data_IF_657078035541
#
_entry.id   IF_657078035541
#
_cell.length_a   1.000
_cell.length_b   1.000
_cell.length_c   1.000
_cell.angle_alpha   90.00
_cell.angle_beta   90.00
_cell.angle_gamma   90.00
#
_symmetry.space_group_name_H-M   'P 1'
#
loop_
_entity.id
_entity.type
_entity.pdbx_description
1 polymer ?
#
# COMPACT_ATOMS: atom_id res chain seq x y z
N UNK A 1 8.37 -21.36 35.24
CA UNK A 1 7.99 -21.87 34.01
C UNK A 1 7.50 -21.04 32.79
N UNK A 2 6.55 -19.98 33.38
CA UNK A 2 5.96 -18.58 32.30
C UNK A 2 6.40 -17.60 31.97
N UNK A 3 7.74 -17.31 33.00
CA UNK A 3 8.45 -16.19 32.11
C UNK A 3 9.60 -16.38 30.83
N UNK A 4 10.04 -17.95 31.01
CA UNK A 4 10.48 -18.37 29.89
C UNK A 4 10.16 -18.32 28.05
N UNK A 5 8.79 -19.23 28.76
CA UNK A 5 7.89 -19.16 27.32
C UNK A 5 7.67 -17.60 26.84
N UNK A 6 7.20 -17.03 27.81
CA UNK A 6 7.04 -15.34 27.19
C UNK A 6 8.01 -14.66 26.33
N UNK A 7 9.52 -14.68 27.13
CA UNK A 7 10.82 -14.81 26.60
C UNK A 7 10.48 -15.44 25.07
N UNK A 8 10.71 -16.38 24.75
CA UNK A 8 10.61 -17.12 24.05
C UNK A 8 9.78 -16.61 22.96
N UNK A 9 8.50 -16.69 23.07
CA UNK A 9 7.37 -16.37 22.04
C UNK A 9 7.98 -14.33 22.02
N UNK A 10 8.72 -13.62 22.93
CA UNK A 10 8.71 -12.62 22.10
C UNK A 10 9.82 -12.47 21.24
N UNK A 11 10.95 -13.08 21.37
CA UNK A 11 11.89 -13.27 20.70
C UNK A 11 11.36 -13.61 19.09
N UNK A 12 10.33 -14.62 19.22
CA UNK A 12 9.62 -15.20 17.94
C UNK A 12 9.16 -13.86 17.48
N UNK A 13 8.60 -13.33 17.67
CA UNK A 13 7.88 -12.12 17.08
C UNK A 13 8.93 -11.10 16.45
N UNK A 14 9.68 -10.50 17.54
CA UNK A 14 11.22 -9.61 17.26
C UNK A 14 11.81 -10.34 15.42
N UNK A 15 11.67 -12.02 15.48
CA UNK A 15 12.73 -12.09 14.98
C UNK A 15 11.90 -11.90 13.43
N UNK A 16 10.48 -12.54 13.50
CA UNK A 16 9.57 -11.89 12.16
C UNK A 16 9.62 -10.89 12.24
N UNK A 17 9.53 -9.83 12.70
CA UNK A 17 8.70 -8.39 12.21
C UNK A 17 10.58 -8.10 11.77
N UNK A 18 11.51 -8.82 11.79
CA UNK A 18 12.88 -8.36 11.29
C UNK A 18 12.86 -8.89 9.93
N UNK A 19 12.31 -9.92 9.68
CA UNK A 19 12.13 -10.40 8.35
C UNK A 19 11.27 -9.63 7.27
N UNK A 20 9.92 -9.98 8.07
CA UNK A 20 8.95 -8.54 7.37
C UNK A 20 9.74 -7.53 6.73
N UNK A 21 10.03 -6.66 7.32
CA UNK A 21 11.04 -5.47 7.17
C UNK A 21 12.27 -4.97 6.50
N UNK A 22 12.83 -6.27 6.61
CA UNK A 22 14.39 -6.21 5.72
C UNK A 22 14.33 -5.70 4.53
N UNK A 23 15.04 -5.07 4.53
CA UNK A 23 15.13 -4.03 3.62
C UNK A 23 14.69 -2.83 3.76
N UNK A 24 13.59 -2.50 4.47
CA UNK A 24 12.87 -0.93 4.45
C UNK A 24 14.04 -0.42 5.31
N UNK A 25 13.69 1.14 4.45
CA UNK A 25 15.04 2.06 5.09
C UNK A 25 14.20 2.89 6.56
N UNK A 26 12.98 2.96 6.13
CA UNK A 26 11.89 3.41 7.55
C UNK A 26 11.11 2.54 7.85
N UNK A 27 10.40 2.61 9.08
CA UNK A 27 9.04 1.92 9.80
C UNK A 27 8.73 2.80 10.53
N UNK A 28 7.59 3.01 10.27
CA UNK A 28 6.78 3.71 11.41
C UNK A 28 5.72 3.12 11.94
N UNK A 29 5.32 3.39 13.17
CA UNK A 29 4.54 2.21 13.68
C UNK A 29 4.30 0.88 13.98
N UNK A 30 5.52 0.30 14.34
CA UNK A 30 6.11 -0.86 14.21
C UNK A 30 5.98 -1.58 15.47
N UNK A 31 4.91 -0.24 16.09
CA UNK A 31 4.38 -1.51 18.06
C UNK A 31 2.84 -1.64 17.98
N UNK A 32 2.22 -1.09 16.55
CA UNK A 32 1.17 -1.72 16.23
C UNK A 32 1.35 -3.23 15.54
N UNK A 33 2.10 -3.36 14.81
CA UNK A 33 2.74 -4.67 14.32
C UNK A 33 3.03 -6.16 15.64
N UNK A 34 3.20 -5.14 16.52
CA UNK A 34 3.93 -5.73 17.37
C UNK A 34 2.76 -6.55 18.10
N UNK A 35 1.65 -5.91 18.77
CA UNK A 35 -0.18 -5.58 19.55
C UNK A 35 -0.45 -6.62 18.29
N UNK A 36 -0.50 -6.62 17.15
CA UNK A 36 -1.17 -7.68 16.46
C UNK A 36 -0.97 -9.21 16.57
N UNK A 37 0.49 -8.99 15.99
CA UNK A 37 1.17 -10.42 16.55
C UNK A 37 1.48 -10.88 17.80
N UNK A 38 1.41 -10.10 18.78
CA UNK A 38 1.36 -10.82 19.87
C UNK A 38 -0.36 -10.95 20.33
N UNK A 39 -1.60 -10.82 19.85
CA UNK A 39 -3.12 -11.03 20.36
C UNK A 39 -3.15 -9.38 21.23
N UNK A 40 -2.78 -8.65 21.09
CA UNK A 40 -2.97 -7.89 21.87
C UNK A 40 -4.09 -6.84 21.10
N UNK A 41 -3.76 -6.46 20.15
CA UNK A 41 -4.99 -5.40 18.93
C UNK A 41 -5.46 -6.79 17.94
N UNK A 42 -6.48 -6.62 17.43
CA UNK A 42 -6.76 -7.18 16.35
C UNK A 42 -7.79 -6.40 15.29
N UNK A 43 -7.41 -6.82 14.22
CA UNK A 43 -8.29 -5.29 12.98
C UNK A 43 -9.25 -6.15 12.65
N UNK A 44 -8.88 -6.94 12.32
CA UNK A 44 -10.43 -8.07 11.46
C UNK A 44 -11.07 -9.24 11.76
N UNK A 45 -10.82 -9.30 13.21
CA UNK A 45 -11.02 -10.91 13.45
C UNK A 45 -10.24 -12.16 13.73
N UNK A 46 -9.52 -11.71 12.01
CA UNK A 46 -8.19 -13.16 11.77
C UNK A 46 -7.11 -12.16 12.19
N UNK A 47 -6.28 -13.26 13.06
CA UNK A 47 -5.02 -13.03 13.32
C UNK A 47 -3.58 -12.94 12.24
N UNK A 48 -4.12 -12.88 10.86
CA UNK A 48 -3.23 -12.29 10.10
C UNK A 48 -3.46 -10.89 9.21
N UNK A 49 -1.49 -10.20 9.31
CA UNK A 49 -1.77 -9.13 9.14
C UNK A 49 -2.09 -8.90 7.58
N UNK A 50 -2.42 -7.71 7.06
CA UNK A 50 -2.32 -7.18 5.83
C UNK A 50 -2.28 -5.88 5.82
N UNK A 51 -1.01 -6.28 4.61
CA UNK A 51 -0.55 -5.58 3.60
C UNK A 51 -0.55 -5.23 2.72
N UNK A 52 -0.35 -3.52 2.40
CA UNK A 52 -0.82 -3.14 1.39
C UNK A 52 0.38 -2.43 0.06
N UNK A 53 0.17 -2.07 -0.98
CA UNK A 53 0.84 -1.22 -1.90
C UNK A 53 0.38 -0.79 -2.72
N UNK A 54 0.24 0.29 -3.36
CA UNK A 54 -0.47 0.74 -4.83
C UNK A 54 0.62 1.19 -5.72
N UNK A 55 0.01 0.51 -6.63
CA UNK A 55 1.01 0.72 -8.05
C UNK A 55 0.12 1.20 -9.11
N UNK A 56 0.71 2.48 -9.60
CA UNK A 56 0.43 2.74 -10.75
C UNK A 56 0.63 2.14 -12.02
N UNK A 57 -0.02 1.60 -13.09
CA UNK A 57 0.15 1.10 -14.46
C UNK A 57 0.86 2.26 -14.80
N UNK A 58 1.94 1.95 -15.75
CA UNK A 58 2.78 3.24 -15.98
C UNK A 58 4.12 2.93 -16.54
N UNK A 59 3.80 1.51 -17.29
CA UNK A 59 5.32 1.20 -17.73
C UNK A 59 5.48 -0.02 -17.73
N UNK A 60 6.90 -0.61 -18.55
CA UNK A 60 7.28 -2.10 -18.51
C UNK A 60 7.74 -2.05 -17.21
N UNK A 61 8.10 -3.41 -16.67
CA UNK A 61 8.65 -3.85 -15.58
C UNK A 61 10.05 -3.36 -15.76
N UNK A 62 10.77 -3.08 -14.44
CA UNK A 62 11.94 -2.75 -14.13
C UNK A 62 12.57 -3.30 -12.80
N UNK A 63 14.07 -3.30 -13.26
CA UNK A 63 15.09 -3.61 -11.69
C UNK A 63 14.00 -3.35 -10.22
N UNK A 64 13.59 -2.15 -9.88
CA UNK A 64 12.63 -1.54 -9.34
C UNK A 64 11.26 -3.09 -8.66
N UNK A 65 10.99 -3.45 -9.71
CA UNK A 65 9.55 -4.60 -9.55
C UNK A 65 10.04 -5.73 -8.51
N UNK A 66 11.41 -6.05 -9.14
CA UNK A 66 12.13 -6.67 -8.55
C UNK A 66 12.68 -6.90 -6.87
N UNK A 67 13.18 -5.40 -7.07
CA UNK A 67 13.58 -5.54 -5.38
C UNK A 67 12.04 -5.27 -4.78
N UNK A 68 11.09 -4.39 -5.49
CA UNK A 68 9.55 -4.70 -4.74
C UNK A 68 9.40 -6.22 -4.30
N UNK A 69 9.20 -6.44 -4.98
CA UNK A 69 8.78 -8.44 -5.03
C UNK A 69 9.44 -8.87 -4.26
N UNK A 70 10.88 -8.69 -3.89
CA UNK A 70 11.78 -9.27 -2.73
C UNK A 70 11.01 -8.87 -1.34
N UNK A 71 10.67 -7.56 -0.82
CA UNK A 71 9.95 -7.12 0.33
C UNK A 71 8.46 -7.80 0.65
N UNK A 72 7.87 -7.58 -0.88
CA UNK A 72 6.69 -8.69 -0.60
C UNK A 72 6.87 -10.17 -0.51
N UNK A 73 7.31 -10.82 -0.81
CA UNK A 73 8.01 -11.94 -0.81
C UNK A 73 8.58 -12.23 0.48
N UNK A 74 8.89 -11.76 1.49
CA UNK A 74 9.61 -11.60 3.38
C UNK A 74 8.42 -10.92 3.97
N UNK A 75 7.09 -10.49 3.31
CA UNK A 75 6.24 -10.52 4.53
C UNK A 75 5.05 -11.53 4.05
N UNK A 76 4.84 -12.17 2.70
CA UNK A 76 4.42 -13.55 2.30
C UNK A 76 4.97 -14.60 3.24
N UNK A 77 6.16 -14.88 3.62
CA UNK A 77 7.17 -15.90 3.77
C UNK A 77 6.67 -15.84 5.34
N UNK A 78 6.61 -14.56 6.13
CA UNK A 78 6.38 -14.55 7.45
C UNK A 78 4.36 -14.45 7.71
N UNK A 79 3.63 -15.09 6.62
CA UNK A 79 2.28 -15.12 7.27
C UNK A 79 1.50 -13.48 6.69
N UNK A 80 2.34 -12.75 6.41
CA UNK A 80 1.26 -11.38 6.05
C UNK A 80 0.33 -11.71 4.72
N UNK A 81 -0.77 -11.37 4.32
CA UNK A 81 -1.53 -11.24 3.46
C UNK A 81 -1.35 -10.11 2.65
N UNK A 82 -0.96 -10.02 1.24
CA UNK A 82 -0.40 -8.31 0.37
C UNK A 82 -1.42 -8.23 -0.25
N UNK A 83 -1.94 -7.26 -0.75
CA UNK A 83 -2.72 -6.19 -1.64
C UNK A 83 -2.20 -5.77 -2.00
N UNK A 84 -1.73 -5.68 -3.50
CA UNK A 84 -1.20 -4.88 -4.76
C UNK A 84 -2.36 -4.14 -5.22
N UNK A 85 -2.56 -2.82 -4.90
CA UNK A 85 -3.38 -1.69 -5.30
C UNK A 85 -3.09 -1.77 -6.76
N UNK A 86 -3.82 -2.40 -7.99
CA UNK A 86 -3.24 -1.60 -9.60
C UNK A 86 -4.04 -0.19 -9.50
N UNK A 87 -3.29 0.56 -9.22
CA UNK A 87 -4.22 1.81 -9.00
C UNK A 87 -4.32 2.63 -10.59
N UNK A 88 -5.79 2.17 -11.27
CA UNK A 88 -5.58 2.64 -12.58
C UNK A 88 -6.28 3.95 -13.04
N UNK A 89 -7.13 4.54 -11.59
CA UNK A 89 -7.50 5.79 -11.77
C UNK A 89 -6.39 6.81 -11.41
N UNK A 90 -5.49 6.63 -10.55
CA UNK A 90 -4.47 7.33 -10.13
C UNK A 90 -3.09 7.12 -11.36
N UNK A 91 -3.52 6.01 -12.34
CA UNK A 91 -2.54 6.47 -12.89
C UNK A 91 -3.59 7.34 -14.34
N UNK A 92 -4.15 7.63 -14.02
CA UNK A 92 -5.33 8.37 -14.92
C UNK A 92 -5.24 9.43 -14.75
N UNK A 93 -5.34 9.97 -13.40
CA UNK A 93 -5.08 11.39 -12.69
C UNK A 93 -4.06 11.91 -13.44
N UNK A 94 -2.93 11.05 -13.13
CA UNK A 94 -0.70 11.54 -13.61
C UNK A 94 -1.22 11.10 -14.57
N UNK A 95 -1.92 11.60 -15.79
CA UNK A 95 -1.64 11.40 -17.34
C UNK A 95 -1.19 10.29 -17.98
N UNK A 96 -0.88 9.56 -17.41
CA UNK A 96 -0.45 7.96 -17.67
C UNK A 96 -1.02 7.49 -19.08
N UNK A 97 -0.27 6.76 -20.10
CA UNK A 97 -0.66 6.66 -21.46
C UNK A 97 -1.34 7.89 -22.47
N UNK A 98 -1.56 9.13 -21.64
CA UNK A 98 -2.19 9.72 -22.44
C UNK A 98 -3.90 9.95 -21.64
N UNK A 99 -3.76 9.22 -20.72
CA UNK A 99 -5.06 9.38 -20.29
C UNK A 99 -6.23 7.97 -20.96
N UNK A 100 -5.53 7.23 -21.53
CA UNK A 100 -6.26 5.94 -22.02
C UNK A 100 -6.49 4.96 -21.14
N UNK A 101 -7.85 5.10 -20.74
CA UNK A 101 -7.92 3.53 -20.02
C UNK A 101 -7.98 1.89 -20.53
N UNK A 102 -7.92 2.09 -21.85
CA UNK A 102 -7.61 0.83 -22.34
C UNK A 102 -6.41 0.29 -22.11
N UNK A 103 -5.49 1.73 -22.64
CA UNK A 103 -4.22 1.20 -22.30
C UNK A 103 -3.82 1.41 -21.08
N UNK A 104 -4.21 2.15 -20.26
CA UNK A 104 -4.26 1.45 -18.47
C UNK A 104 -4.24 0.27 -17.98
N UNK A 105 -5.75 0.05 -18.59
CA UNK A 105 -5.99 -1.69 -17.76
C UNK A 105 -5.09 -2.68 -18.36
N UNK A 106 -4.75 -2.60 -20.21
CA UNK A 106 -3.39 -3.42 -20.28
C UNK A 106 -2.52 -3.63 -19.54
N UNK A 107 -1.79 -2.36 -19.38
CA UNK A 107 -0.43 -2.30 -18.48
C UNK A 107 -1.12 -2.86 -17.05
N UNK A 108 -2.05 -2.61 -16.31
CA UNK A 108 -2.51 -3.48 -15.39
C UNK A 108 -2.46 -4.51 -15.29
N UNK A 109 -3.15 -5.10 -16.18
CA UNK A 109 -3.08 -6.76 -16.76
C UNK A 109 -1.43 -7.26 -16.78
N UNK A 110 -0.32 -6.58 -17.70
CA UNK A 110 0.67 -6.64 -17.53
C UNK A 110 1.13 -6.49 -16.35
N UNK A 111 0.84 -5.84 -15.26
CA UNK A 111 1.70 -5.70 -14.21
C UNK A 111 1.38 -7.15 -12.77
N UNK A 112 0.24 -7.16 -12.77
CA UNK A 112 -0.31 -8.16 -12.28
C UNK A 112 0.58 -10.04 -12.53
N UNK A 113 0.67 -9.59 -14.21
CA UNK A 113 0.89 -11.24 -14.33
C UNK A 113 2.71 -10.69 -14.13
N UNK A 114 3.26 -9.57 -14.28
CA UNK A 114 4.60 -9.95 -13.97
C UNK A 114 5.03 -10.00 -11.84
N UNK A 115 4.15 -9.73 -11.64
CA UNK A 115 4.00 -9.67 -10.22
C UNK A 115 3.93 -11.26 -10.05
N UNK A 116 2.85 -11.68 -10.87
CA UNK A 116 2.51 -13.36 -10.17
C UNK A 116 4.03 -13.76 -10.59
N UNK A 117 4.39 -13.89 -12.20
CA UNK A 117 5.45 -14.50 -12.10
C UNK A 117 6.84 -14.46 -11.23
N UNK A 118 7.24 -13.48 -10.74
CA UNK A 118 8.24 -13.12 -9.56
C UNK A 118 7.85 -13.49 -8.30
N UNK A 119 6.74 -13.69 -7.62
CA UNK A 119 6.22 -14.41 -6.31
C UNK A 119 5.73 -15.61 -6.63
N UNK A 120 5.82 -16.43 -7.56
CA UNK A 120 5.03 -16.92 -8.09
C UNK A 120 3.55 -17.58 -7.77
N UNK A 121 2.28 -18.69 -7.99
CA UNK A 121 1.01 -18.30 -7.49
C UNK A 121 0.81 -18.26 -6.09
N UNK A 122 0.76 -16.96 -5.36
CA UNK A 122 0.47 -17.41 -3.92
C UNK A 122 -0.78 -17.38 -3.36
N UNK A 123 -1.96 -17.40 -4.41
CA UNK A 123 -3.46 -17.67 -4.38
C UNK A 123 -3.64 -19.45 -4.53
N UNK A 124 -2.47 -19.94 -4.48
CA UNK A 124 -2.63 -21.42 -4.93
C UNK A 124 -1.18 -21.96 -4.29
N UNK A 125 -0.41 -21.43 -3.34
CA UNK A 125 0.58 -21.37 -2.82
C UNK A 125 0.63 -22.17 -1.38
N UNK A 126 1.50 -23.29 -1.09
CA UNK A 126 1.65 -23.73 0.43
C UNK A 126 2.29 -22.36 1.39
N UNK A 127 2.51 -21.53 1.12
CA UNK A 127 3.16 -20.40 1.59
C UNK A 127 1.47 -19.50 2.85
N UNK A 128 2.55 -19.15 4.35
CA UNK A 128 1.63 -18.80 5.04
C UNK A 128 0.58 -17.54 4.39
N UNK A 129 1.35 -16.60 3.86
CA UNK A 129 0.54 -15.57 3.28
C UNK A 129 -0.20 -15.72 1.95
N UNK A 130 -1.22 -14.52 1.50
CA UNK A 130 -1.40 -14.77 0.53
C UNK A 130 -1.27 -13.38 -0.65
N UNK A 131 -1.31 -13.20 -1.65
CA UNK A 131 -1.32 -12.14 -2.11
C UNK A 131 -2.76 -12.07 -3.06
N UNK A 132 -3.05 -10.82 -3.54
CA UNK A 132 -4.85 -10.31 -4.14
C UNK A 132 -4.02 -8.99 -4.84
N UNK A 133 -5.11 -9.01 -6.08
CA UNK A 133 -4.46 -7.80 -7.02
C UNK A 133 -5.72 -6.98 -7.07
N UNK A 134 -6.17 -5.87 -6.59
CA UNK A 134 -7.41 -5.09 -6.70
C UNK A 134 -7.10 -3.99 -7.83
N UNK A 135 -7.98 -4.20 -8.25
CA UNK A 135 -7.64 -2.22 -9.21
C UNK A 135 -8.37 -1.37 -8.54
N UNK A 136 -8.09 0.15 -8.63
CA UNK A 136 -8.44 1.08 -7.48
C UNK A 136 -10.26 1.51 -8.21
N UNK A 137 -10.18 0.89 -9.96
CA UNK A 137 -11.82 1.13 -10.26
C UNK A 137 -12.97 0.05 -9.93
N UNK A 138 -12.30 -0.75 -8.98
CA UNK A 138 -13.46 -1.86 -8.13
C UNK A 138 -13.95 -1.63 -6.78
N UNK A 139 -13.04 -0.85 -5.93
CA UNK A 139 -12.92 -0.07 -4.76
C UNK A 139 -13.74 1.29 -4.88
N UNK A 140 -13.61 2.55 -5.94
CA UNK A 140 -14.08 3.72 -6.35
C UNK A 140 -15.66 3.76 -6.78
N UNK A 141 -16.14 2.55 -6.24
CA UNK A 141 -17.79 2.43 -6.75
C UNK A 141 -18.59 2.95 -6.06
N UNK A 142 -18.04 2.56 -4.77
CA UNK A 142 -18.98 3.13 -4.01
C UNK A 142 -19.19 4.42 -3.19
N UNK A 143 -20.37 4.80 -2.62
CA UNK A 143 -20.99 6.17 -1.97
C UNK A 143 -19.99 6.06 -1.07
N UNK A 144 -19.34 5.28 -0.15
CA UNK A 144 -18.76 5.11 0.95
C UNK A 144 -17.43 5.15 0.93
N UNK A 145 -17.00 4.86 -0.48
CA UNK A 145 -15.27 5.56 -1.29
C UNK A 145 -15.43 6.67 -1.09
N UNK A 146 -15.96 7.38 -1.83
CA UNK A 146 -16.24 9.10 -2.21
C UNK A 146 -16.41 9.71 -0.38
N UNK A 147 -17.46 9.02 0.06
CA UNK A 147 -17.56 9.74 1.40
C UNK A 147 -16.04 9.89 2.61
N UNK A 148 -15.14 9.20 2.41
CA UNK A 148 -14.03 8.69 2.75
C UNK A 148 -13.05 9.40 2.14
N UNK A 149 -12.75 9.78 0.80
CA UNK A 149 -11.72 10.74 -0.11
C UNK A 149 -12.36 12.11 0.81
N UNK A 150 -13.48 12.72 0.73
CA UNK A 150 -14.02 13.55 1.19
C UNK A 150 -13.59 14.02 2.81
N UNK A 151 -13.35 13.18 3.57
CA UNK A 151 -12.72 13.23 4.74
C UNK A 151 -11.24 13.38 5.09
N UNK A 152 -10.77 12.61 3.99
CA UNK A 152 -9.28 12.50 4.01
C UNK A 152 -9.09 13.86 3.35
N UNK A 153 -9.54 14.78 2.38
CA UNK A 153 -9.48 15.61 2.09
C UNK A 153 -9.88 17.17 2.72
N UNK A 154 -10.60 16.81 3.74
CA UNK A 154 -10.90 17.67 5.12
C UNK A 154 -9.64 18.41 5.37
N UNK A 155 -9.45 16.92 6.05
CA UNK A 155 -7.98 16.73 6.91
C UNK A 155 -6.50 17.50 6.21
N UNK A 156 -6.57 17.67 5.29
CA UNK A 156 -5.50 18.18 4.07
C UNK A 156 -5.70 19.55 3.71
N UNK A 157 -4.78 20.54 4.42
CA UNK A 157 -4.53 21.88 3.61
C UNK A 157 -4.22 21.82 2.06
N UNK A 158 -4.34 22.87 1.38
CA UNK A 158 -3.92 22.84 0.06
C UNK A 158 -2.17 23.03 -0.01
N UNK A 159 -1.79 23.55 0.70
CA UNK A 159 -0.50 23.99 1.04
C UNK A 159 0.35 22.37 0.97
N UNK A 160 -0.24 21.51 2.12
CA UNK A 160 0.40 20.29 2.07
C UNK A 160 0.16 19.56 0.93
N UNK A 161 -1.29 19.11 0.36
CA UNK A 161 -1.46 18.45 -0.88
C UNK A 161 -0.65 18.83 -1.61
N UNK A 162 -0.10 20.55 -2.16
CA UNK A 162 1.23 20.85 -3.30
C UNK A 162 2.41 20.34 -3.13
N UNK A 163 2.52 20.04 -1.73
CA UNK A 163 4.01 19.18 -0.95
C UNK A 163 4.12 17.56 -1.91
N UNK A 164 2.87 17.05 -1.85
CA UNK A 164 2.80 15.49 -2.31
C UNK A 164 2.90 15.47 -3.87
N UNK A 165 3.09 16.42 -4.77
CA UNK A 165 2.94 16.56 -6.07
C UNK A 165 4.32 16.15 -6.35
N UNK A 166 5.50 15.90 -5.69
CA UNK A 166 6.95 15.58 -6.17
C UNK A 166 6.59 13.72 -6.18
N UNK A 167 5.56 13.16 -5.40
CA UNK A 167 5.14 11.83 -5.62
C UNK A 167 4.86 11.67 -6.69
N UNK A 168 3.96 12.13 -7.82
CA UNK A 168 3.54 11.66 -8.94
C UNK A 168 4.34 12.51 -10.24
N UNK A 169 5.57 12.62 -9.30
CA UNK A 169 6.66 13.00 -10.55
C UNK A 169 6.75 14.46 -11.10
N UNK A 170 5.61 15.38 -10.14
CA UNK A 170 5.04 17.03 -10.32
C UNK A 170 6.03 17.64 -10.17
N UNK A 171 5.81 18.62 -10.22
CA UNK A 171 6.46 19.82 -9.87
C UNK A 171 5.76 20.77 -8.45
N UNK A 172 5.91 21.08 -7.83
CA UNK A 172 4.79 21.52 -6.41
C UNK A 172 4.83 23.04 -6.80
N UNK A 173 5.78 23.84 -7.35
CA UNK A 173 5.52 25.41 -7.81
C UNK A 173 4.75 25.42 -9.10
N UNK A 174 4.10 24.00 -9.43
CA UNK A 174 3.70 24.68 -10.97
C UNK A 174 2.21 25.18 -10.96
N UNK A 175 2.03 26.33 -11.76
CA UNK A 175 0.73 27.08 -12.11
C UNK A 175 -0.29 26.16 -12.57
N UNK A 176 0.20 25.17 -13.74
CA UNK A 176 -0.59 23.92 -14.38
C UNK A 176 -1.21 22.33 -14.35
N UNK A 177 -1.45 22.62 -12.70
CA UNK A 177 -2.03 21.56 -12.61
C UNK A 177 -3.59 21.17 -12.60
N UNK A 178 -4.43 20.36 -13.18
CA UNK A 178 -5.70 20.12 -13.48
C UNK A 178 -6.17 19.92 -11.86
N UNK A 179 -7.40 20.21 -11.59
CA UNK A 179 -7.87 19.79 -10.12
C UNK A 179 -8.33 18.77 -9.59
N UNK A 180 -7.81 17.45 -10.76
CA UNK A 180 -7.74 15.93 -10.40
C UNK A 180 -6.65 15.95 -9.64
N UNK A 181 -5.84 16.22 -10.11
CA UNK A 181 -4.37 15.92 -9.20
C UNK A 181 -4.28 16.33 -7.61
N UNK A 182 -5.13 17.23 -7.51
CA UNK A 182 -5.66 17.79 -5.96
C UNK A 182 -6.11 16.40 -5.03
N UNK A 183 -6.96 15.92 -5.99
CA UNK A 183 -7.59 14.50 -5.44
C UNK A 183 -6.66 13.63 -5.02
N UNK A 184 -5.29 13.71 -5.59
CA UNK A 184 -4.45 11.92 -5.55
C UNK A 184 -4.09 12.07 -4.46
N UNK A 185 -3.46 12.67 -3.45
CA UNK A 185 -3.27 12.25 -1.88
C UNK A 185 -4.47 11.70 -1.39
N UNK A 186 -5.66 12.29 -1.30
CA UNK A 186 -6.95 11.69 -0.53
C UNK A 186 -7.24 10.86 -0.93
N UNK A 187 -7.28 10.27 -2.85
CA UNK A 187 -7.60 8.72 -2.74
C UNK A 187 -6.57 7.57 -3.04
N UNK A 188 -5.19 8.13 -2.18
CA UNK A 188 -4.45 7.53 -1.81
C UNK A 188 -4.65 6.52 -0.21
N UNK A 189 -4.76 7.83 0.28
CA UNK A 189 -5.32 7.62 1.79
C UNK A 189 -6.84 7.08 1.93
N UNK A 190 -7.59 7.04 1.12
CA UNK A 190 -8.93 6.74 1.37
C UNK A 190 -9.07 5.07 0.53
N UNK A 191 -7.99 4.87 -0.22
CA UNK A 191 -7.56 3.45 -0.61
C UNK A 191 -7.10 2.24 0.52
N UNK A 192 -6.27 3.52 1.67
CA UNK A 192 -6.27 2.70 2.67
C UNK A 192 -6.55 2.38 3.73
N UNK A 193 -7.54 2.97 3.75
CA UNK A 193 -8.76 2.62 4.81
C UNK A 193 -9.91 2.14 4.19
N UNK A 194 -10.06 2.39 2.90
CA UNK A 194 -11.01 1.15 2.31
C UNK A 194 -10.86 -0.30 2.50
N UNK A 195 -9.10 -0.91 1.86
CA UNK A 195 -8.85 -1.83 2.04
C UNK A 195 -8.38 -2.32 3.86
N UNK A 196 -9.14 -2.07 4.72
CA UNK A 196 -8.67 -2.04 6.08
C UNK A 196 -7.43 -3.05 6.06
N UNK A 197 -6.49 -2.01 5.74
CA UNK A 197 -4.56 -2.78 6.06
C UNK A 197 -4.10 -2.23 7.56
N UNK A 198 -3.49 -3.19 7.49
CA UNK A 198 -2.34 -2.81 8.93
C UNK A 198 -1.44 -2.48 8.02
N UNK A 199 -1.13 -2.93 7.61
CA UNK A 199 0.88 -2.34 6.93
C UNK A 199 0.34 -1.52 5.56
N UNK A 200 0.96 0.18 5.77
CA UNK A 200 1.22 0.87 3.87
C UNK A 200 2.63 0.47 3.46
N UNK A 201 2.74 0.09 2.62
CA UNK A 201 4.28 0.13 2.19
C UNK A 201 4.81 0.87 0.63
N UNK A 202 6.00 1.60 0.46
CA UNK A 202 5.77 1.63 -0.52
C UNK A 202 7.55 2.45 -0.47
N UNK A 203 7.74 3.12 -1.54
CA UNK A 203 9.50 3.74 -2.34
C UNK A 203 9.00 5.12 -1.58
N UNK A 204 10.28 5.19 -0.85
CA UNK A 204 10.59 6.63 -0.19
C UNK A 204 10.10 8.13 -0.54
N UNK A 205 9.35 8.16 -2.30
CA UNK A 205 9.04 9.05 -2.53
C UNK A 205 7.16 8.91 -1.96
N UNK A 206 6.76 7.94 -1.56
CA UNK A 206 5.42 7.91 -0.79
C UNK A 206 4.81 8.32 0.39
N UNK A 207 6.37 8.35 1.01
CA UNK A 207 6.59 8.94 2.82
C UNK A 207 5.65 9.96 2.79
N UNK A 208 5.18 10.92 2.07
CA UNK A 208 4.55 12.26 2.45
C UNK A 208 3.53 11.94 2.38
N UNK A 209 2.92 10.92 1.39
CA UNK A 209 1.66 10.51 1.51
C UNK A 209 1.38 9.66 2.84
N UNK A 210 2.12 8.59 3.10
CA UNK A 210 1.53 7.64 3.79
C UNK A 210 1.92 8.66 5.47
N UNK A 211 2.32 9.65 5.80
CA UNK A 211 2.78 10.65 6.25
C UNK A 211 1.08 10.98 6.98
N UNK A 212 0.10 11.45 6.02
CA UNK A 212 -0.82 11.79 6.16
C UNK A 212 -1.80 11.06 6.96
N UNK A 213 -1.40 9.76 7.09
CA UNK A 213 -2.95 8.58 7.64
C UNK A 213 -2.52 9.02 8.76
N UNK A 214 -1.32 9.08 9.48
CA UNK A 214 -1.23 9.48 10.93
C UNK A 214 -2.05 10.41 11.26
N UNK A 215 -2.74 11.48 10.66
CA UNK A 215 -3.30 12.84 10.76
C UNK A 215 -4.54 12.65 10.58
N UNK A 216 -5.18 11.18 9.83
CA UNK A 216 -6.91 11.17 9.53
C UNK A 216 -6.83 10.71 10.45
N UNK A 217 -8.07 10.88 11.03
CA UNK A 217 -9.16 10.17 12.22
C UNK A 217 -10.42 9.88 11.52
N UNK A 218 -10.19 8.25 11.01
CA UNK A 218 -11.95 8.69 10.30
C UNK A 218 -12.41 7.58 11.14
#
# INVERSE_FOLDING_TARGET
MSNENDSLHDDGIRQKIAKMFSGCIEVVGREHVEQVLSGKASHSGDNNLVAYIGLEPSGKAHLGWLLLSRTIRNMLDEGVNVIILLADWHAWVNDKFERDMGKISLAADYMSEVFTSLLGHPEVGDGPGQIRFIRASEIMDSGEYWERVLRCSKNMSLSRVRRTFSIMGRDEDSSDHDLSAFFYPALQAADIFELEVDIAFGGMDQRKAHMYLSLIHI
#
